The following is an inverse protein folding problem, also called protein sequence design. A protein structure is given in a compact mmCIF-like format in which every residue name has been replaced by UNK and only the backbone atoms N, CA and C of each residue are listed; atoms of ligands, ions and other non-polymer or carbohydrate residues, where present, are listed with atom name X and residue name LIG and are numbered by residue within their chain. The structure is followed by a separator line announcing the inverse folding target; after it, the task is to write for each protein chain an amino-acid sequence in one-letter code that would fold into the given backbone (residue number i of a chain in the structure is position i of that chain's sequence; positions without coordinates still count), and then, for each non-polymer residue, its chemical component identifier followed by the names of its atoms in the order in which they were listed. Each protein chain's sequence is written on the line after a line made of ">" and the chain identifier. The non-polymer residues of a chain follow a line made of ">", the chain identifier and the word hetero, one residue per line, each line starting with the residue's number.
data_IF_724500800356
#
_entry.id   IF_724500800356
#
_cell.length_a   1.000
_cell.length_b   1.000
_cell.length_c   1.000
_cell.angle_alpha   90.00
_cell.angle_beta   90.00
_cell.angle_gamma   90.00
#
_symmetry.space_group_name_H-M   'P 1'
#
loop_
_entity.id
_entity.type
_entity.pdbx_description
1 polymer ?
#
# COMPACT_ATOMS: atom_id res chain seq x y z
N UNK A 1 -48.28 6.23 48.41
CA UNK A 1 -47.73 6.31 46.99
C UNK A 1 -46.43 6.93 47.32
N UNK A 2 -45.40 5.83 46.88
CA UNK A 2 -44.23 6.16 47.75
C UNK A 2 -43.54 6.10 46.64
N UNK A 3 -42.48 7.30 45.75
CA UNK A 3 -41.78 7.44 44.89
C UNK A 3 -40.22 7.03 45.16
N UNK A 4 -39.97 5.79 44.67
CA UNK A 4 -38.67 5.18 44.94
C UNK A 4 -37.63 6.67 43.74
N UNK A 5 -36.69 6.81 44.18
CA UNK A 5 -35.57 7.20 43.43
C UNK A 5 -34.52 6.31 42.87
N UNK A 6 -34.46 5.91 41.60
CA UNK A 6 -33.01 4.87 41.27
C UNK A 6 -32.27 6.15 41.49
N UNK A 7 -31.18 5.80 42.21
CA UNK A 7 -29.86 6.67 42.00
C UNK A 7 -28.82 5.57 40.36
N UNK A 8 -28.38 6.14 40.08
CA UNK A 8 -27.49 5.81 38.66
C UNK A 8 -26.27 5.72 39.60
N UNK A 9 -25.54 4.88 39.07
CA UNK A 9 -24.28 4.28 39.22
C UNK A 9 -23.35 5.23 38.74
N UNK A 10 -22.52 5.55 39.44
CA UNK A 10 -21.40 6.50 39.56
C UNK A 10 -20.22 5.87 38.41
N UNK A 11 -20.03 6.03 37.22
CA UNK A 11 -18.84 5.40 36.46
C UNK A 11 -17.12 6.04 37.11
N UNK A 12 -16.90 4.87 37.13
CA UNK A 12 -15.26 5.06 37.45
C UNK A 12 -14.44 5.69 36.83
N UNK A 13 -14.13 7.20 37.12
CA UNK A 13 -13.31 8.12 36.36
C UNK A 13 -11.73 6.40 36.11
N UNK A 14 -11.90 6.68 34.74
CA UNK A 14 -10.49 5.79 34.37
C UNK A 14 -9.40 6.52 34.16
N UNK A 15 -8.86 6.14 35.48
CA UNK A 15 -7.12 7.18 35.25
C UNK A 15 -6.10 6.75 34.65
N UNK A 16 -5.86 7.52 33.13
CA UNK A 16 -5.20 7.27 32.71
C UNK A 16 -3.79 7.49 32.95
N UNK A 17 -3.18 5.65 33.52
CA UNK A 17 -1.63 5.82 34.00
C UNK A 17 -1.14 6.27 32.92
N UNK A 18 0.02 7.60 33.12
CA UNK A 18 0.90 7.97 32.34
C UNK A 18 1.89 6.43 31.52
N UNK A 19 1.95 6.22 30.67
CA UNK A 19 2.84 5.67 29.95
C UNK A 19 4.05 5.62 30.55
N UNK A 20 4.97 5.58 31.61
CA UNK A 20 6.20 5.50 32.03
C UNK A 20 7.04 4.84 30.91
N UNK A 21 8.07 5.82 29.84
CA UNK A 21 8.84 4.20 29.23
C UNK A 21 9.50 3.93 29.94
N UNK A 22 9.81 2.64 29.82
CA UNK A 22 10.25 1.84 30.91
C UNK A 22 11.61 1.44 30.64
N UNK A 23 12.77 0.77 31.34
CA UNK A 23 14.21 0.95 30.85
C UNK A 23 14.14 -0.14 29.84
N UNK A 24 13.86 -1.10 29.15
CA UNK A 24 14.06 -2.41 28.59
C UNK A 24 13.50 -1.34 26.97
N UNK A 25 11.91 -0.76 27.02
CA UNK A 25 12.54 0.39 25.77
C UNK A 25 13.65 1.45 25.90
N UNK A 26 13.58 2.34 26.42
CA UNK A 26 15.03 3.09 26.70
C UNK A 26 16.05 2.49 26.17
N UNK A 27 16.55 1.11 26.43
CA UNK A 27 17.41 0.35 25.94
C UNK A 27 17.44 0.54 24.28
N UNK A 28 16.47 -0.03 23.78
CA UNK A 28 15.56 -0.70 22.44
C UNK A 28 16.03 1.34 21.78
N UNK A 29 15.04 1.91 22.02
CA UNK A 29 15.06 2.68 21.46
C UNK A 29 16.83 3.85 21.06
N UNK A 30 17.66 3.78 22.29
CA UNK A 30 18.78 4.31 22.46
C UNK A 30 19.61 3.56 21.32
N UNK A 31 19.69 1.66 21.30
CA UNK A 31 20.35 1.40 20.58
C UNK A 31 19.56 1.49 18.77
N UNK A 32 18.62 1.39 18.56
CA UNK A 32 18.35 2.25 17.04
C UNK A 32 18.77 3.52 16.62
N UNK A 33 18.41 4.44 17.70
CA UNK A 33 18.94 5.76 17.35
C UNK A 33 20.47 6.30 17.51
N UNK A 34 21.25 5.37 17.87
CA UNK A 34 22.51 4.94 17.82
C UNK A 34 22.88 4.21 16.32
N UNK A 35 22.03 3.20 15.58
CA UNK A 35 22.95 2.23 14.89
C UNK A 35 21.80 2.56 13.69
N UNK A 36 20.64 3.12 13.67
CA UNK A 36 19.78 3.12 12.85
C UNK A 36 19.69 4.18 11.63
N UNK A 37 19.24 4.43 10.80
CA UNK A 37 19.61 4.99 9.92
C UNK A 37 18.62 6.80 10.08
N UNK A 38 17.70 6.57 11.00
CA UNK A 38 16.72 7.45 10.70
C UNK A 38 15.91 7.96 10.25
N UNK A 39 15.31 7.50 9.29
CA UNK A 39 14.88 7.53 8.22
C UNK A 39 13.16 7.98 8.51
N UNK A 40 12.90 7.46 9.82
CA UNK A 40 11.50 7.25 9.88
C UNK A 40 11.37 8.00 12.00
N UNK A 41 10.02 8.36 12.23
CA UNK A 41 9.99 8.91 13.60
C UNK A 41 9.13 7.77 14.39
N UNK A 42 9.37 6.63 14.94
CA UNK A 42 8.37 5.19 15.44
C UNK A 42 7.90 6.06 17.05
N UNK A 43 6.87 5.71 16.96
CA UNK A 43 6.16 6.25 18.02
C UNK A 43 7.20 5.28 19.55
N UNK A 44 6.95 6.35 20.58
CA UNK A 44 7.98 5.61 21.29
C UNK A 44 7.29 4.29 22.22
N UNK A 45 7.03 2.97 21.40
CA UNK A 45 6.69 1.70 22.36
C UNK A 45 7.26 0.78 21.32
N UNK A 46 8.17 0.16 22.24
CA UNK A 46 8.78 -0.76 21.70
C UNK A 46 7.88 -2.53 21.80
N UNK A 47 7.31 -2.51 20.45
CA UNK A 47 6.61 -4.02 20.48
C UNK A 47 7.53 -5.54 20.51
N UNK A 48 6.95 -6.50 20.73
CA UNK A 48 7.80 -7.37 20.68
C UNK A 48 6.73 -8.56 21.11
N UNK A 49 4.96 -8.45 21.07
CA UNK A 49 4.45 -9.95 20.65
C UNK A 49 3.23 -9.79 20.27
N UNK A 50 2.89 -10.39 19.20
CA UNK A 50 1.66 -10.32 18.68
C UNK A 50 0.42 -10.92 18.40
N UNK A 51 -0.45 -11.34 18.66
CA UNK A 51 -1.82 -12.15 18.90
C UNK A 51 -3.04 -11.56 18.53
N UNK A 52 -3.58 -11.64 17.39
CA UNK A 52 -5.03 -11.15 16.87
C UNK A 52 -4.86 -9.92 16.61
N UNK A 53 -6.01 -8.92 17.08
CA UNK A 53 -5.85 -7.83 17.18
C UNK A 53 -5.06 -6.85 18.29
N UNK A 54 -3.83 -7.86 18.84
CA UNK A 54 -3.36 -7.41 19.99
C UNK A 54 -2.02 -7.10 19.95
N UNK A 55 -1.19 -5.94 20.55
CA UNK A 55 -0.02 -6.10 20.75
C UNK A 55 0.75 -6.29 22.17
N UNK A 56 1.87 -6.17 22.34
CA UNK A 56 2.58 -5.91 23.48
C UNK A 56 3.79 -5.80 23.28
N UNK A 57 4.13 -4.45 24.27
CA UNK A 57 5.37 -3.87 24.07
C UNK A 57 6.30 -4.77 25.09
N UNK A 58 7.54 -4.56 25.34
CA UNK A 58 8.88 -4.88 26.15
C UNK A 58 8.81 -5.38 27.60
N UNK A 59 8.07 -4.10 28.07
CA UNK A 59 7.33 -4.02 29.33
C UNK A 59 5.98 -5.00 29.53
N UNK A 60 5.48 -5.45 28.52
CA UNK A 60 4.03 -6.35 28.47
C UNK A 60 3.17 -5.55 28.72
N UNK A 61 3.20 -4.11 28.53
CA UNK A 61 1.52 -3.60 28.26
C UNK A 61 0.74 -4.28 26.93
N UNK A 62 -0.27 -4.06 27.41
CA UNK A 62 -1.25 -5.19 25.81
C UNK A 62 -1.76 -3.18 25.37
N UNK A 63 -1.62 -3.81 24.10
CA UNK A 63 -2.26 -2.69 22.76
C UNK A 63 -3.60 -3.29 22.43
N UNK A 64 -4.39 -2.35 21.62
CA UNK A 64 -4.69 -2.50 20.57
C UNK A 64 -3.99 -2.37 19.36
N UNK A 65 -4.11 -2.84 18.48
CA UNK A 65 -3.38 -2.62 16.98
C UNK A 65 -4.59 -1.92 15.98
N UNK A 66 -4.54 -0.83 16.27
CA UNK A 66 -5.62 0.05 15.23
C UNK A 66 -4.38 0.12 13.55
N UNK A 67 -3.68 0.28 13.30
CA UNK A 67 -2.45 0.57 12.49
C UNK A 67 -2.41 -0.28 11.66
N UNK A 68 -1.96 -1.63 12.17
CA UNK A 68 -2.25 -2.91 11.53
C UNK A 68 -1.18 -3.03 10.37
N UNK A 69 -0.11 -2.27 10.25
CA UNK A 69 1.03 -1.97 9.49
C UNK A 69 0.23 -1.78 8.29
N UNK A 70 -0.65 -0.89 8.17
CA UNK A 70 -1.25 0.19 7.23
C UNK A 70 -2.00 -0.73 6.54
N UNK A 71 -2.56 -1.95 7.35
CA UNK A 71 -3.78 -2.78 6.56
C UNK A 71 -2.96 -4.16 6.03
N UNK A 72 -1.98 -4.17 6.37
CA UNK A 72 -1.12 -5.46 5.71
C UNK A 72 -1.50 -7.02 6.78
N UNK A 73 -1.65 -6.57 8.20
CA UNK A 73 -1.87 -7.50 8.45
C UNK A 73 -3.56 -7.64 9.29
N UNK A 74 -4.14 -7.60 8.13
CA UNK A 74 -5.76 -7.77 8.33
C UNK A 74 -6.24 -8.90 9.12
N UNK A 75 -5.21 -9.96 8.21
CA UNK A 75 -5.69 -11.25 9.23
C UNK A 75 -5.90 -11.36 10.77
N UNK A 76 -4.91 -10.37 11.36
CA UNK A 76 -4.59 -10.46 12.64
C UNK A 76 -3.12 -11.08 12.93
N UNK A 77 -2.40 -10.66 13.86
CA UNK A 77 -1.04 -10.88 14.35
C UNK A 77 -0.92 -12.38 14.59
N UNK A 78 -0.47 -12.91 13.87
CA UNK A 78 0.17 -14.48 14.00
C UNK A 78 -0.77 -15.54 13.90
N UNK A 79 -1.57 -15.17 12.58
CA UNK A 79 -2.39 -16.12 12.65
C UNK A 79 -2.46 -17.62 12.75
N UNK A 80 -2.75 -18.57 13.19
CA UNK A 80 -2.64 -19.70 13.23
C UNK A 80 -1.90 -20.55 12.20
N UNK A 81 -3.17 -20.48 11.05
CA UNK A 81 -3.13 -21.09 9.51
C UNK A 81 -1.89 -20.68 8.78
N UNK A 82 -1.60 -19.27 8.81
CA UNK A 82 -0.67 -18.56 8.34
C UNK A 82 0.65 -19.24 8.49
N UNK A 83 0.93 -18.59 10.24
CA UNK A 83 1.93 -19.34 10.48
C UNK A 83 2.85 -20.64 10.35
N UNK A 84 1.21 -21.42 10.39
CA UNK A 84 1.71 -23.18 10.51
C UNK A 84 1.96 -23.57 8.77
N UNK A 85 1.35 -22.77 8.03
CA UNK A 85 1.66 -22.78 6.50
C UNK A 85 3.45 -22.21 6.15
N UNK A 86 3.87 -21.42 6.28
CA UNK A 86 5.05 -20.53 6.91
C UNK A 86 5.71 -21.42 7.12
N UNK A 87 5.55 -22.22 8.31
CA UNK A 87 6.37 -23.13 9.18
C UNK A 87 6.43 -24.41 8.40
N UNK A 88 5.66 -24.73 7.66
CA UNK A 88 5.37 -26.12 6.79
C UNK A 88 6.48 -26.21 5.23
N UNK A 89 5.97 -24.93 4.79
CA UNK A 89 6.84 -24.42 3.99
C UNK A 89 8.47 -24.01 4.12
N UNK A 90 8.74 -23.14 4.79
CA UNK A 90 10.07 -23.29 5.24
C UNK A 90 10.62 -24.53 5.71
N UNK A 91 10.05 -25.41 6.77
CA UNK A 91 11.14 -26.48 6.24
C UNK A 91 11.51 -27.75 5.21
N UNK A 92 10.48 -27.35 3.85
CA UNK A 92 10.94 -28.22 2.88
C UNK A 92 11.91 -27.66 1.90
N UNK A 93 11.65 -26.13 1.11
CA UNK A 93 12.09 -25.34 0.64
C UNK A 93 11.90 -24.05 1.03
N UNK A 94 12.81 -23.11 0.92
CA UNK A 94 12.89 -21.83 1.45
C UNK A 94 12.53 -20.54 0.39
N UNK A 95 13.24 -21.24 -0.60
CA UNK A 95 13.89 -20.19 -1.94
C UNK A 95 14.40 -21.11 -3.04
N UNK A 96 13.57 -20.19 -3.91
CA UNK A 96 14.57 -20.85 -5.49
C UNK A 96 15.11 -19.86 -6.18
N UNK A 97 15.82 -19.70 -7.27
CA UNK A 97 16.07 -19.20 -8.27
C UNK A 97 14.41 -19.17 -9.70
N UNK A 98 14.26 -18.11 -10.20
CA UNK A 98 13.04 -18.41 -10.69
C UNK A 98 13.48 -18.88 -12.49
N UNK A 99 14.92 -19.84 -12.38
CA UNK A 99 15.47 -20.36 -13.18
C UNK A 99 14.85 -21.84 -12.60
N UNK A 100 13.91 -22.11 -12.14
CA UNK A 100 13.30 -23.54 -11.62
C UNK A 100 11.84 -23.24 -11.34
N UNK A 101 11.66 -24.25 -11.61
CA UNK A 101 10.03 -24.13 -11.32
C UNK A 101 9.49 -24.82 -10.23
N UNK A 102 8.74 -24.62 -9.46
CA UNK A 102 8.33 -25.24 -7.52
C UNK A 102 7.07 -25.34 -7.64
N UNK A 103 6.28 -26.29 -6.98
CA UNK A 103 5.48 -26.60 -6.81
C UNK A 103 4.21 -25.48 -5.67
N UNK A 104 4.82 -25.05 -4.89
CA UNK A 104 3.69 -23.74 -4.67
C UNK A 104 3.72 -22.62 -5.32
N UNK A 105 4.67 -22.37 -6.25
CA UNK A 105 4.15 -20.94 -6.85
C UNK A 105 3.07 -21.48 -8.19
N UNK A 106 2.87 -22.72 -9.00
CA UNK A 106 2.16 -22.44 -9.73
C UNK A 106 0.67 -22.71 -9.16
N UNK A 107 0.59 -23.09 -7.94
CA UNK A 107 -0.90 -23.76 -7.63
C UNK A 107 -1.23 -22.18 -6.54
N UNK A 108 -0.55 -21.24 -5.89
CA UNK A 108 -0.56 -19.94 -6.05
C UNK A 108 -1.18 -18.98 -6.97
N UNK A 109 -0.60 -19.00 -8.47
CA UNK A 109 -0.84 -18.35 -9.58
C UNK A 109 -2.23 -18.62 -9.97
N UNK A 110 -2.28 -20.12 -9.90
CA UNK A 110 -3.74 -20.83 -10.33
C UNK A 110 -4.84 -19.93 -9.23
N UNK A 111 -4.89 -19.75 -8.33
CA UNK A 111 -5.52 -19.41 -7.31
C UNK A 111 -5.80 -18.01 -7.61
N UNK A 112 -4.72 -17.16 -7.32
CA UNK A 112 -5.14 -15.54 -8.22
C UNK A 112 -5.77 -15.62 -9.18
N UNK A 113 -5.83 -16.01 -10.12
CA UNK A 113 -6.41 -16.08 -11.07
C UNK A 113 -7.86 -16.59 -11.34
N UNK A 114 -8.15 -17.37 -10.77
CA UNK A 114 -9.32 -17.71 -10.34
C UNK A 114 -10.29 -17.29 -9.29
N UNK A 115 -9.57 -16.48 -8.39
CA UNK A 115 -10.41 -15.45 -7.44
C UNK A 115 -10.44 -14.06 -8.16
N UNK A 116 -9.39 -13.49 -8.49
CA UNK A 116 -8.55 -12.18 -9.30
C UNK A 116 -9.51 -11.70 -10.66
N UNK A 117 -9.91 -13.23 -11.01
CA UNK A 117 -10.49 -13.22 -12.84
C UNK A 117 -9.50 -12.61 -13.63
N UNK A 118 -7.92 -12.12 -13.52
CA UNK A 118 -6.82 -11.58 -14.05
C UNK A 118 -6.22 -12.72 -15.06
N UNK A 119 -5.93 -13.12 -15.93
CA UNK A 119 -5.29 -13.65 -17.08
C UNK A 119 -4.07 -14.35 -16.54
N UNK A 120 -3.07 -13.22 -16.00
CA UNK A 120 -1.33 -13.64 -15.58
C UNK A 120 -1.07 -13.19 -14.51
N UNK A 121 -0.35 -13.80 -13.80
CA UNK A 121 -0.16 -13.18 -12.28
C UNK A 121 1.69 -13.34 -12.26
N UNK A 122 2.08 -12.17 -12.05
CA UNK A 122 3.91 -12.15 -11.40
C UNK A 122 3.73 -11.15 -10.15
N UNK A 123 3.94 -12.28 -9.26
CA UNK A 123 4.54 -12.18 -7.49
C UNK A 123 5.73 -11.18 -7.98
N UNK A 124 5.44 -10.17 -6.90
CA UNK A 124 7.28 -9.19 -6.18
C UNK A 124 7.09 -9.41 -5.05
N UNK A 125 8.44 -8.63 -4.41
CA UNK A 125 8.48 -8.88 -3.17
C UNK A 125 8.30 -7.53 -2.68
N UNK A 126 7.55 -6.38 -3.23
CA UNK A 126 7.24 -5.25 -2.11
C UNK A 126 5.82 -4.31 -3.23
N UNK A 127 5.23 -4.01 -2.82
CA UNK A 127 4.37 -3.10 -3.35
C UNK A 127 5.12 -2.18 -3.79
N UNK A 128 6.26 -1.60 -4.08
CA UNK A 128 6.81 -0.35 -4.68
C UNK A 128 7.52 -1.12 -6.10
N UNK A 129 8.01 -2.61 -6.10
CA UNK A 129 8.58 -3.22 -7.14
C UNK A 129 7.22 -3.56 -7.79
N UNK A 130 6.03 -3.94 -7.25
CA UNK A 130 4.75 -4.29 -8.36
C UNK A 130 4.54 -3.02 -8.97
N UNK A 131 4.68 -1.91 -8.21
CA UNK A 131 4.26 -0.92 -9.00
C UNK A 131 5.28 -0.40 -10.28
N UNK A 132 6.17 -0.23 -9.69
CA UNK A 132 7.52 -0.19 -10.54
C UNK A 132 7.21 -0.72 -11.81
N UNK A 133 7.00 -2.44 -11.74
CA UNK A 133 6.71 -3.24 -12.75
C UNK A 133 5.35 -3.59 -13.22
N UNK A 134 4.56 -2.55 -13.11
CA UNK A 134 3.52 -2.43 -13.86
C UNK A 134 3.60 -1.23 -14.96
N UNK A 135 4.51 -0.10 -14.48
CA UNK A 135 4.91 1.51 -15.16
C UNK A 135 5.77 0.61 -16.08
N UNK A 136 6.45 -0.17 -15.90
CA UNK A 136 7.61 -0.70 -16.72
C UNK A 136 7.07 -1.62 -17.65
N UNK A 137 6.30 -2.19 -17.65
CA UNK A 137 5.23 -2.84 -18.37
C UNK A 137 4.13 -2.18 -19.01
N UNK A 138 3.40 -0.98 -19.07
CA UNK A 138 2.76 0.11 -19.06
C UNK A 138 3.55 0.67 -20.36
N UNK A 139 4.76 1.44 -20.24
CA UNK A 139 5.83 1.82 -21.09
C UNK A 139 6.24 1.12 -22.19
N UNK A 140 6.52 -0.08 -21.42
CA UNK A 140 6.55 -1.12 -23.08
C UNK A 140 5.82 -1.40 -23.82
N UNK A 141 4.75 -1.72 -23.14
CA UNK A 141 2.95 -2.07 -24.04
C UNK A 141 3.27 -0.83 -25.03
N UNK A 142 3.28 0.66 -24.44
CA UNK A 142 2.67 1.67 -25.09
C UNK A 142 3.83 1.56 -26.47
N UNK A 143 5.09 1.24 -25.91
CA UNK A 143 5.81 2.02 -27.18
C UNK A 143 5.91 0.45 -28.47
N UNK A 144 5.24 -0.89 -27.55
CA UNK A 144 5.88 -2.11 -28.49
C UNK A 144 4.37 -2.07 -29.33
N UNK A 145 3.26 -1.49 -28.59
CA UNK A 145 2.05 -2.18 -28.70
C UNK A 145 1.04 -1.35 -28.99
N UNK A 146 1.30 -0.07 -28.96
CA UNK A 146 0.31 0.70 -29.28
C UNK A 146 0.87 2.01 -30.05
N UNK A 147 2.40 1.89 -30.28
CA UNK A 147 3.63 2.57 -31.41
C UNK A 147 3.75 3.96 -30.52
N UNK A 148 3.88 4.39 -29.65
CA UNK A 148 3.98 5.55 -28.88
C UNK A 148 5.44 5.73 -29.29
N UNK A 149 6.22 6.58 -29.45
CA UNK A 149 7.37 6.79 -29.39
C UNK A 149 8.25 7.14 -28.44
N UNK A 150 9.47 6.19 -28.21
CA UNK A 150 9.48 5.79 -26.45
C UNK A 150 10.46 7.14 -25.67
N UNK A 151 10.56 8.49 -26.80
CA UNK A 151 10.37 9.94 -25.60
C UNK A 151 9.51 10.46 -25.25
N UNK A 152 8.18 9.76 -25.74
CA UNK A 152 6.64 10.28 -26.17
C UNK A 152 6.06 10.10 -24.71
N UNK A 153 6.37 8.62 -24.45
CA UNK A 153 5.36 8.04 -23.89
C UNK A 153 4.51 8.22 -22.41
N UNK A 154 3.91 8.55 -22.13
CA UNK A 154 3.28 9.59 -20.81
C UNK A 154 1.81 8.74 -19.56
N UNK A 155 2.44 8.44 -18.60
CA UNK A 155 1.43 7.85 -18.03
C UNK A 155 0.72 8.87 -16.82
N UNK A 156 -0.78 8.54 -16.60
CA UNK A 156 -1.63 9.35 -15.97
C UNK A 156 -1.87 8.78 -14.57
N UNK A 157 -1.38 9.69 -13.57
CA UNK A 157 -1.90 9.48 -12.11
C UNK A 157 -2.70 10.69 -11.61
N UNK A 158 -2.69 10.21 -10.38
CA UNK A 158 -3.95 11.09 -9.46
C UNK A 158 -3.03 12.15 -8.21
N UNK A 159 -3.53 13.11 -7.89
CA UNK A 159 -3.09 13.90 -6.59
C UNK A 159 -3.10 13.03 -5.47
N UNK A 160 -2.62 13.07 -4.33
CA UNK A 160 -2.73 12.40 -3.11
C UNK A 160 -2.59 11.47 -3.18
N UNK A 161 -1.66 10.87 -4.43
CA UNK A 161 -1.45 9.14 -4.24
C UNK A 161 -0.03 8.67 -3.29
N UNK A 162 -0.36 7.75 -3.13
CA UNK A 162 1.06 7.02 -2.61
C UNK A 162 0.94 5.47 -3.18
N UNK A 163 2.31 5.61 -3.97
CA UNK A 163 2.64 4.03 -4.51
C UNK A 163 3.59 3.54 -4.37
N UNK A 164 4.66 4.51 -3.22
CA UNK A 164 5.98 4.23 -2.78
C UNK A 164 6.70 4.93 -2.69
N UNK A 165 8.23 4.95 -2.44
CA UNK A 165 9.50 5.72 -2.27
C UNK A 165 10.76 5.44 -2.94
N UNK A 166 10.69 4.77 -4.47
CA UNK A 166 11.70 4.90 -5.26
C UNK A 166 11.44 5.89 -6.10
N UNK A 167 12.84 5.84 -6.97
CA UNK A 167 12.87 7.81 -7.80
C UNK A 167 11.83 7.84 -8.42
N UNK A 168 11.66 6.83 -9.40
CA UNK A 168 10.24 6.82 -10.54
C UNK A 168 9.26 6.82 -9.96
N UNK A 169 8.38 6.39 -8.32
CA UNK A 169 7.41 6.16 -7.99
C UNK A 169 7.00 7.86 -6.91
N UNK A 170 8.00 8.11 -6.96
CA UNK A 170 8.22 9.93 -6.06
C UNK A 170 7.73 10.95 -7.18
N UNK A 171 7.91 11.03 -8.73
CA UNK A 171 7.57 11.20 -9.57
C UNK A 171 6.23 11.99 -9.89
N UNK A 172 5.18 10.68 -9.48
CA UNK A 172 3.90 11.27 -9.37
C UNK A 172 3.40 11.60 -7.76
N UNK A 173 4.35 11.42 -7.21
CA UNK A 173 3.62 12.49 -5.83
C UNK A 173 3.82 13.61 -5.97
N UNK A 174 2.94 14.60 -5.68
CA UNK A 174 2.52 15.80 -5.04
C UNK A 174 2.92 16.34 -3.50
N UNK A 175 3.44 15.48 -3.08
CA UNK A 175 4.19 15.99 -1.50
C UNK A 175 5.80 16.42 -1.69
N UNK A 176 5.54 17.39 -1.56
CA UNK A 176 7.48 18.12 -2.16
C UNK A 176 7.65 17.14 -0.79
N UNK A 177 8.14 17.07 0.14
CA UNK A 177 8.42 16.22 1.15
C UNK A 177 8.97 15.29 0.50
N UNK A 178 8.05 14.41 -0.49
CA UNK A 178 8.18 13.05 -1.37
C UNK A 178 9.54 12.98 -2.15
N UNK A 179 9.35 14.28 -3.15
CA UNK A 179 10.45 14.34 -3.98
C UNK A 179 11.47 15.44 -4.21
N UNK A 180 11.45 16.61 -2.88
CA UNK A 180 12.31 17.40 -3.11
C UNK A 180 13.69 16.79 -2.72
N UNK A 181 14.60 17.22 -3.35
CA UNK A 181 16.10 16.89 -3.44
C UNK A 181 16.77 15.59 -4.48
N UNK A 182 15.51 15.08 -4.60
CA UNK A 182 15.53 13.38 -5.08
C UNK A 182 15.83 13.79 -7.18
N UNK A 183 16.13 15.05 -7.43
CA UNK A 183 15.93 14.97 -8.42
C UNK A 183 17.76 14.07 -9.69
N UNK A 184 17.40 13.71 -11.00
CA UNK A 184 16.58 14.19 -11.60
C UNK A 184 15.20 13.66 -11.84
N UNK A 185 13.87 13.87 -11.37
CA UNK A 185 12.61 12.87 -11.66
C UNK A 185 12.45 12.15 -13.08
N UNK A 186 11.77 11.12 -12.99
CA UNK A 186 11.46 10.52 -14.18
C UNK A 186 10.34 11.35 -15.09
N UNK A 187 10.02 11.87 -15.82
CA UNK A 187 9.62 12.16 -17.12
C UNK A 187 8.85 11.28 -17.84
N UNK A 188 7.88 12.09 -18.14
CA UNK A 188 6.33 11.17 -18.93
C UNK A 188 5.23 11.02 -18.07
N UNK A 189 4.96 11.63 -16.66
CA UNK A 189 4.10 11.92 -15.92
C UNK A 189 2.84 12.74 -16.28
N UNK A 190 1.93 12.39 -16.25
CA UNK A 190 0.93 13.96 -16.20
C UNK A 190 -0.05 13.27 -14.82
N UNK A 191 -0.47 14.11 -13.39
CA UNK A 191 -0.92 14.45 -12.51
C UNK A 191 -2.61 15.02 -12.65
N UNK A 192 -3.81 14.51 -12.25
CA UNK A 192 -4.73 15.13 -12.50
C UNK A 192 -5.76 14.89 -10.75
N UNK A 193 -6.72 15.76 -10.44
CA UNK A 193 -7.40 15.30 -9.25
C UNK A 193 -7.98 14.29 -9.52
N UNK A 194 -7.64 13.49 -7.89
CA UNK A 194 -8.57 12.25 -7.52
C UNK A 194 -10.05 12.42 -7.73
N UNK A 195 -10.76 11.11 -8.08
CA UNK A 195 -11.94 11.31 -8.12
C UNK A 195 -12.80 12.37 -9.23
N UNK A 196 -11.75 13.01 -10.32
CA UNK A 196 -12.89 13.70 -11.26
C UNK A 196 -12.02 13.18 -12.43
N UNK A 197 -13.36 12.28 -12.94
CA UNK A 197 -13.41 11.35 -14.23
C UNK A 197 -13.11 12.62 -15.58
N UNK A 198 -14.13 13.56 -15.23
CA UNK A 198 -13.95 14.66 -16.21
C UNK A 198 -12.46 15.62 -16.67
N UNK A 199 -11.44 15.37 -15.16
CA UNK A 199 -10.15 15.83 -15.62
C UNK A 199 -9.38 14.78 -16.57
N UNK A 200 -9.46 13.25 -15.97
CA UNK A 200 -9.00 12.22 -16.88
C UNK A 200 -9.11 12.35 -18.37
N UNK A 201 -10.62 12.39 -18.85
CA UNK A 201 -11.22 12.47 -20.44
C UNK A 201 -10.39 13.82 -20.37
N UNK A 202 -10.07 14.93 -20.39
CA UNK A 202 -9.65 16.27 -20.88
C UNK A 202 -8.30 16.12 -20.90
N UNK A 203 -7.36 15.10 -19.85
CA UNK A 203 -6.18 14.21 -20.45
C UNK A 203 -5.98 13.41 -21.20
N UNK A 204 -6.92 12.47 -21.47
CA UNK A 204 -6.60 11.74 -22.41
C UNK A 204 -7.69 12.30 -23.93
N UNK A 205 -7.94 12.83 -23.92
CA UNK A 205 -8.54 13.92 -25.28
C UNK A 205 -6.92 14.50 -25.75
N UNK A 206 -6.40 15.11 -24.97
CA UNK A 206 -5.24 15.68 -25.26
C UNK A 206 -4.08 15.02 -25.64
N UNK A 207 -3.75 14.37 -24.86
CA UNK A 207 -2.84 13.26 -24.56
C UNK A 207 -2.56 11.74 -25.37
N UNK A 208 -3.93 11.45 -25.33
CA UNK A 208 -4.10 9.87 -25.78
C UNK A 208 -3.15 9.18 -26.23
N UNK A 209 -2.89 9.88 -27.32
CA UNK A 209 -2.05 9.14 -28.34
C UNK A 209 -1.10 8.74 -28.10
N UNK A 210 0.02 9.66 -26.60
CA UNK A 210 0.85 9.08 -26.09
C UNK A 210 0.93 8.84 -24.47
N UNK A 211 -0.27 8.84 -24.11
CA UNK A 211 -0.62 7.76 -22.82
C UNK A 211 -0.61 6.43 -23.16
N UNK A 212 0.01 5.50 -22.48
CA UNK A 212 -0.04 4.24 -22.36
C UNK A 212 -0.69 3.49 -21.14
N UNK A 213 -0.88 4.45 -19.76
CA UNK A 213 -1.71 3.99 -18.65
C UNK A 213 -2.43 5.34 -18.24
N UNK A 214 -3.48 4.66 -17.16
CA UNK A 214 -3.76 5.27 -16.04
C UNK A 214 -3.42 4.47 -14.77
N UNK A 215 -3.03 5.15 -13.56
CA UNK A 215 -2.77 4.51 -12.35
C UNK A 215 -3.60 5.24 -11.20
N UNK A 216 -4.60 4.49 -10.16
CA UNK A 216 -4.93 5.11 -9.39
C UNK A 216 -5.11 4.12 -8.44
N UNK A 217 -4.98 4.37 -6.82
CA UNK A 217 -5.75 3.46 -5.99
C UNK A 217 -7.12 3.43 -6.01
N UNK A 218 -7.68 2.10 -5.86
CA UNK A 218 -9.39 2.47 -5.54
C UNK A 218 -9.64 3.28 -4.11
N UNK A 219 -8.89 2.93 -3.72
CA UNK A 219 -8.99 3.70 -1.87
C UNK A 219 -7.90 4.33 -1.31
N UNK A 220 -7.77 5.78 -1.84
CA UNK A 220 -6.33 6.41 -1.26
C UNK A 220 -6.08 6.26 0.26
N UNK A 221 -5.29 5.68 0.48
CA UNK A 221 -4.81 5.27 1.54
C UNK A 221 -4.39 6.33 2.27
N UNK A 222 -2.61 6.43 2.24
CA UNK A 222 -1.97 7.61 2.67
C UNK A 222 -2.50 8.88 3.30
N UNK A 223 -3.13 9.40 1.91
CA UNK A 223 -3.69 10.92 1.75
C UNK A 223 -5.02 10.70 3.17
N UNK A 224 -5.52 10.06 3.68
CA UNK A 224 -6.50 10.18 4.64
C UNK A 224 -7.46 9.14 4.68
N UNK A 225 -7.30 8.16 4.34
CA UNK A 225 -8.82 7.44 3.70
C UNK A 225 -9.91 7.55 2.65
N UNK A 226 -9.49 8.59 1.66
CA UNK A 226 -10.34 8.80 0.61
C UNK A 226 -11.18 7.64 -0.76
N UNK A 227 -12.57 7.36 -0.80
CA UNK A 227 -12.82 6.79 -1.19
C UNK A 227 -13.83 7.26 -2.09
N UNK A 228 -13.30 6.82 -2.87
CA UNK A 228 -14.33 7.72 -4.21
C UNK A 228 -15.68 7.66 -5.00
N UNK A 229 -16.53 8.70 -5.01
CA UNK A 229 -17.58 8.05 -5.46
C UNK A 229 -18.07 7.23 -6.44
N UNK A 230 -19.49 6.35 -6.05
CA UNK A 230 -19.93 5.29 -6.48
C UNK A 230 -19.56 5.19 -8.22
N UNK A 231 -19.03 4.56 -9.09
CA UNK A 231 -19.21 4.61 -10.26
C UNK A 231 -18.05 5.26 -10.80
N UNK A 232 -17.11 5.71 -10.01
CA UNK A 232 -15.53 6.58 -10.82
C UNK A 232 -14.92 5.56 -11.11
N UNK A 233 -14.34 4.92 -10.42
CA UNK A 233 -13.20 3.72 -11.29
C UNK A 233 -13.34 2.99 -12.30
N UNK A 234 -14.52 2.69 -12.59
CA UNK A 234 -16.02 2.11 -13.77
C UNK A 234 -16.06 3.72 -14.48
N UNK A 235 -15.73 4.70 -14.29
CA UNK A 235 -15.91 5.82 -15.40
C UNK A 235 -14.32 5.98 -15.78
N UNK A 236 -13.61 5.94 -14.87
CA UNK A 236 -12.04 6.03 -15.50
C UNK A 236 -11.57 4.67 -16.44
N UNK A 237 -11.89 3.31 -16.15
CA UNK A 237 -11.71 2.07 -16.80
C UNK A 237 -12.26 2.24 -18.35
N UNK A 238 -13.80 2.62 -18.31
CA UNK A 238 -14.05 2.78 -19.81
C UNK A 238 -13.41 3.71 -20.77
N UNK A 239 -12.99 4.99 -19.94
CA UNK A 239 -12.37 6.38 -20.65
C UNK A 239 -11.05 5.46 -21.13
N UNK A 240 -10.56 4.56 -20.41
CA UNK A 240 -9.36 4.13 -20.49
C UNK A 240 -8.96 3.06 -21.80
N UNK A 241 -10.20 2.47 -21.96
CA UNK A 241 -10.74 1.49 -22.80
C UNK A 241 -10.89 1.97 -23.97
N UNK A 242 -11.38 3.27 -23.66
CA UNK A 242 -12.11 3.76 -25.66
C UNK A 242 -10.85 4.71 -25.68
N UNK A 243 -9.60 5.09 -25.18
CA UNK A 243 -8.85 5.13 -25.48
C UNK A 243 -7.49 4.67 -25.66
N UNK A 244 -7.51 3.21 -25.61
CA UNK A 244 -6.55 2.06 -25.75
C UNK A 244 -5.44 2.49 -24.75
N UNK A 245 -5.96 2.76 -23.55
CA UNK A 245 -5.06 3.01 -22.32
C UNK A 245 -5.10 2.18 -20.72
N UNK A 246 -4.22 1.31 -20.73
CA UNK A 246 -4.19 0.85 -19.97
C UNK A 246 -4.53 1.27 -18.31
N UNK A 247 -5.46 0.36 -17.59
CA UNK A 247 -5.91 0.84 -16.53
C UNK A 247 -5.30 -0.08 -15.10
N UNK A 248 -4.30 0.89 -14.03
CA UNK A 248 -4.16 0.27 -13.15
C UNK A 248 -4.30 0.45 -12.00
N UNK A 249 -4.88 -0.54 -11.22
CA UNK A 249 -5.39 -0.49 -9.89
C UNK A 249 -4.20 -1.07 -8.90
N UNK A 250 -3.72 0.34 -8.24
CA UNK A 250 -2.60 -0.14 -7.27
C UNK A 250 -3.88 -0.22 -5.94
#
# INVERSE_FOLDING_TARGET
>A
MATTKKTKPAAKKATTKKNVIGEASKRCMAMEEKYGAHNYHPLPVVLKKGKGIYVWDVEGNKYFDFLSSYSAVNQGHCHPRIVKALKDQASKLCLTSRAFYNDALCEYEKFMHQYFGYDKVLPMNTGAEGVETALKLARRWGVAKKGIPNDKVKIICCEGNFHGRTVTIITMSDDPSSFADYGPLTPGFIRIPYNDPEALKKALDKYGDEVCAFIAEPIQGEAGVFVPDDGYLKKCFDLCHEHNVLFIAD
#
